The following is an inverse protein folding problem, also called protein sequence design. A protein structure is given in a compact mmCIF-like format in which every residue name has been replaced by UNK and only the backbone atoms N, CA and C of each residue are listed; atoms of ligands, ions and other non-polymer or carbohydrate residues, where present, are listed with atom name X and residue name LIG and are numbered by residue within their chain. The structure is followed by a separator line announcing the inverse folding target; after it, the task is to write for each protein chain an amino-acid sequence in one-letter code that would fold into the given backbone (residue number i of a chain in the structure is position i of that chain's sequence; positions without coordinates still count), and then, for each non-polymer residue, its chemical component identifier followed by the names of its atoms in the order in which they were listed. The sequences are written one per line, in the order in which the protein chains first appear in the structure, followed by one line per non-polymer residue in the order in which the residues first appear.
data_IF_906456027769
#
_entry.id   IF_906456027769
#
_cell.length_a   1.000
_cell.length_b   1.000
_cell.length_c   1.000
_cell.angle_alpha   90.00
_cell.angle_beta   90.00
_cell.angle_gamma   90.00
#
_symmetry.space_group_name_H-M   'P 1'
#
loop_
_entity.id
_entity.type
_entity.pdbx_description
1 polymer ?
#
# COMPACT_ATOMS: atom_id res chain seq x y z
N UNK A 1 4.44 4.95 11.63
CA UNK A 1 3.73 4.87 10.13
C UNK A 1 4.33 3.26 9.80
N UNK A 2 3.47 2.21 9.57
CA UNK A 2 3.91 1.22 8.03
C UNK A 2 3.57 1.31 6.51
N UNK A 3 4.00 0.78 6.12
CA UNK A 3 3.78 0.87 4.47
C UNK A 3 2.47 -0.11 4.56
N UNK A 4 1.18 0.27 3.56
CA UNK A 4 0.65 -0.66 3.25
C UNK A 4 1.08 -1.96 2.37
N UNK A 5 1.94 -1.97 1.76
CA UNK A 5 2.73 -2.97 1.01
C UNK A 5 3.92 -4.03 1.64
N UNK A 6 3.62 -5.16 1.55
CA UNK A 6 4.31 -6.29 2.40
C UNK A 6 4.62 -7.61 2.20
N UNK A 7 5.78 -8.40 2.63
CA UNK A 7 5.78 -9.67 2.10
C UNK A 7 6.36 -10.12 3.42
N UNK A 8 5.62 -11.06 4.25
CA UNK A 8 6.86 -12.14 4.83
C UNK A 8 6.25 -13.46 4.30
N UNK A 9 7.25 -14.20 4.81
CA UNK A 9 7.59 -15.53 4.28
C UNK A 9 8.08 -16.25 5.38
N UNK A 10 7.31 -18.00 6.12
CA UNK A 10 8.30 -18.48 6.77
C UNK A 10 7.91 -20.12 6.75
N UNK A 11 8.81 -20.84 6.98
CA UNK A 11 9.10 -22.33 6.64
C UNK A 11 9.36 -23.30 8.07
N UNK A 12 8.49 -24.25 7.90
CA UNK A 12 8.39 -25.04 9.38
C UNK A 12 8.36 -26.07 8.72
N UNK A 13 9.09 -27.15 9.35
CA UNK A 13 9.22 -28.81 9.19
C UNK A 13 9.65 -29.14 10.54
N UNK A 14 8.50 -30.41 10.46
CA UNK A 14 8.24 -31.63 11.71
C UNK A 14 7.77 -32.53 11.27
N UNK A 15 8.44 -33.55 11.92
CA UNK A 15 7.59 -35.25 11.98
C UNK A 15 7.54 -35.22 10.29
N UNK A 16 8.65 -34.74 9.09
CA UNK A 16 8.49 -35.35 7.88
C UNK A 16 7.05 -34.03 6.94
N UNK A 17 6.17 -33.37 7.57
CA UNK A 17 5.50 -31.90 7.62
C UNK A 17 6.40 -31.04 7.14
N UNK A 18 6.01 -30.31 5.91
CA UNK A 18 6.28 -29.30 5.28
C UNK A 18 5.15 -27.96 5.20
N UNK A 19 5.50 -27.20 6.10
CA UNK A 19 4.55 -25.98 6.02
C UNK A 19 5.22 -24.99 5.14
N UNK A 20 4.92 -24.26 4.45
CA UNK A 20 5.45 -22.66 3.62
C UNK A 20 4.22 -21.83 3.79
N UNK A 21 4.52 -20.77 4.60
CA UNK A 21 3.42 -19.46 4.39
C UNK A 21 3.89 -18.28 3.93
N UNK A 22 3.50 -17.58 3.09
CA UNK A 22 3.60 -16.59 2.51
C UNK A 22 2.57 -15.40 2.30
N UNK A 23 2.54 -14.63 2.99
CA UNK A 23 1.64 -13.20 3.00
C UNK A 23 2.12 -12.17 2.47
N UNK A 24 1.18 -11.69 1.17
CA UNK A 24 1.55 -10.71 0.48
C UNK A 24 0.40 -9.40 0.65
N UNK A 25 0.80 -8.00 0.39
CA UNK A 25 -0.08 -7.40 1.03
C UNK A 25 0.28 -6.21 -0.60
N UNK A 26 -1.43 -5.46 -0.83
CA UNK A 26 -1.23 -4.34 -1.38
C UNK A 26 -2.06 -3.01 -0.85
N UNK A 27 -1.95 -2.20 -1.36
CA UNK A 27 -2.91 -1.24 -1.15
C UNK A 27 -3.84 -1.59 -0.97
N UNK A 28 -4.87 -1.42 0.16
CA UNK A 28 -6.40 -1.51 0.06
C UNK A 28 -7.40 -1.07 1.38
N UNK A 29 -8.33 0.03 1.10
CA UNK A 29 -8.88 0.77 2.07
C UNK A 29 -9.24 -0.16 3.39
N UNK A 30 -9.88 -1.67 3.13
CA UNK A 30 -10.53 -2.79 3.73
C UNK A 30 -9.31 -3.99 4.17
N UNK A 31 -9.16 -4.39 4.92
CA UNK A 31 -8.91 -5.92 5.23
C UNK A 31 -9.20 -6.87 4.06
N UNK A 32 -8.89 -7.21 3.23
CA UNK A 32 -9.45 -8.01 2.32
C UNK A 32 -8.56 -9.30 2.20
N UNK A 33 -9.04 -10.18 2.95
CA UNK A 33 -8.39 -11.17 2.92
C UNK A 33 -8.19 -12.85 2.32
N UNK A 34 -7.65 -12.96 1.62
CA UNK A 34 -7.85 -14.11 0.33
C UNK A 34 -6.71 -15.20 0.81
N UNK A 35 -7.16 -16.41 1.39
CA UNK A 35 -6.53 -17.84 1.78
C UNK A 35 -6.69 -18.77 0.39
N UNK A 36 -4.86 -18.69 -0.18
CA UNK A 36 -5.03 -19.91 -1.02
C UNK A 36 -4.11 -20.85 -0.51
N UNK A 37 -4.90 -21.98 -0.14
CA UNK A 37 -4.47 -23.33 0.31
C UNK A 37 -4.61 -24.75 -0.16
N UNK A 38 -4.02 -25.88 -0.22
CA UNK A 38 -4.33 -27.27 -0.64
C UNK A 38 -5.48 -27.63 -0.15
N UNK A 39 -6.41 -28.37 -1.30
CA UNK A 39 -7.69 -29.01 -0.65
C UNK A 39 -8.02 -29.52 0.66
N UNK A 40 -6.63 -30.26 0.86
CA UNK A 40 -6.74 -30.91 2.36
C UNK A 40 -6.82 -29.65 3.48
N UNK A 41 -6.14 -28.34 3.47
CA UNK A 41 -6.42 -27.78 4.48
C UNK A 41 -7.06 -26.37 4.64
N UNK A 42 -8.59 -26.59 3.18
CA UNK A 42 -9.14 -25.63 3.34
C UNK A 42 -9.91 -25.17 4.78
N UNK A 43 -10.27 -26.35 5.31
CA UNK A 43 -11.37 -26.47 6.48
C UNK A 43 -10.21 -25.54 7.63
N UNK A 44 -9.07 -25.27 7.69
CA UNK A 44 -8.47 -24.46 8.24
C UNK A 44 -8.37 -22.54 7.48
N UNK A 45 -9.30 -22.53 6.45
CA UNK A 45 -8.96 -20.92 5.98
C UNK A 45 -9.34 -20.03 6.87
N UNK A 46 -10.63 -20.56 8.15
CA UNK A 46 -11.37 -19.12 8.54
C UNK A 46 -10.56 -19.23 9.91
N UNK A 47 -9.89 -19.79 10.34
CA UNK A 47 -8.95 -19.87 11.29
C UNK A 47 -7.47 -18.91 10.85
N UNK A 48 -6.96 -19.19 9.60
CA UNK A 48 -5.57 -18.63 9.53
C UNK A 48 -6.28 -16.98 9.26
N UNK A 49 -7.21 -16.89 8.09
CA UNK A 49 -8.30 -15.59 7.93
C UNK A 49 -8.12 -14.89 9.51
N UNK A 50 -8.23 -15.21 10.68
CA UNK A 50 -8.64 -14.51 12.13
C UNK A 50 -7.49 -14.04 12.69
N UNK A 51 -6.81 -14.97 12.45
CA UNK A 51 -4.78 -14.66 12.90
C UNK A 51 -4.47 -13.59 12.39
N UNK A 52 -4.96 -13.34 11.16
CA UNK A 52 -4.01 -12.70 10.21
C UNK A 52 -4.76 -11.12 10.44
N UNK A 53 -6.37 -11.33 10.57
CA UNK A 53 -7.44 -10.43 10.92
C UNK A 53 -6.96 -9.35 12.13
N UNK A 54 -6.50 -10.22 13.25
CA UNK A 54 -6.43 -10.01 14.70
C UNK A 54 -4.84 -9.39 14.56
N UNK A 55 -3.84 -9.01 13.82
CA UNK A 55 -2.88 -8.67 13.62
C UNK A 55 -2.64 -7.01 12.56
N UNK A 56 -3.84 -7.43 11.38
CA UNK A 56 -3.84 -6.29 10.17
C UNK A 56 -5.20 -5.59 10.14
N UNK A 57 -4.93 -4.31 10.30
CA UNK A 57 -6.53 -3.64 10.16
C UNK A 57 -6.37 -3.52 8.85
N UNK A 58 -5.85 -3.08 7.71
CA UNK A 58 -6.06 -2.65 6.42
C UNK A 58 -5.07 -3.57 5.21
N UNK A 59 -5.16 -3.99 3.89
CA UNK A 59 -5.26 -3.51 2.86
C UNK A 59 -5.61 -5.20 2.06
N UNK A 60 -5.13 -5.59 1.07
CA UNK A 60 -5.59 -6.71 0.51
C UNK A 60 -4.52 -7.42 0.61
N UNK A 61 -4.54 -8.69 0.81
CA UNK A 61 -3.86 -9.37 2.13
C UNK A 61 -4.13 -11.00 1.35
N UNK A 62 -3.07 -11.45 0.27
CA UNK A 62 -3.04 -13.29 0.10
C UNK A 62 -2.39 -13.82 0.69
N UNK A 63 -3.01 -14.88 1.39
CA UNK A 63 -1.92 -15.43 2.34
C UNK A 63 -1.84 -16.99 1.24
N UNK A 64 -0.61 -17.43 1.19
CA UNK A 64 -0.42 -18.50 0.41
C UNK A 64 -0.09 -19.75 1.31
N UNK A 65 -0.73 -20.60 1.55
CA UNK A 65 -0.10 -21.98 2.05
C UNK A 65 0.19 -23.04 1.17
N UNK A 66 1.22 -23.59 1.32
CA UNK A 66 2.08 -25.08 1.11
C UNK A 66 2.05 -25.95 2.06
N UNK A 67 1.25 -27.05 1.72
CA UNK A 67 1.69 -28.33 2.86
C UNK A 67 1.91 -29.57 2.09
N UNK A 68 2.93 -30.28 2.53
CA UNK A 68 3.66 -31.39 1.79
C UNK A 68 3.96 -32.64 3.53
N UNK A 69 2.76 -33.20 3.38
CA UNK A 69 3.24 -34.44 4.20
C UNK A 69 4.13 -35.74 3.57
N UNK A 70 4.62 -36.17 4.33
CA UNK A 70 5.87 -36.48 3.92
C UNK A 70 6.09 -38.50 4.94
N UNK A 71 4.99 -37.90 6.10
CA UNK A 71 4.85 -38.45 7.20
C UNK A 71 4.01 -39.94 7.04
N UNK A 72 4.27 -41.21 7.80
CA UNK A 72 3.05 -42.03 7.67
C UNK A 72 2.20 -42.21 8.73
N UNK A 73 2.85 -41.59 10.05
CA UNK A 73 1.97 -41.02 11.35
C UNK A 73 0.60 -40.72 10.99
N UNK A 74 -0.63 -41.22 11.09
CA UNK A 74 -2.17 -40.52 11.52
C UNK A 74 -2.29 -40.85 9.98
N UNK A 75 -1.40 -41.31 9.41
CA UNK A 75 -2.14 -41.86 8.04
C UNK A 75 -3.02 -43.33 7.71
N UNK A 76 -4.25 -43.51 7.84
CA UNK A 76 -4.83 -44.48 7.81
C UNK A 76 -5.40 -44.94 6.07
N UNK A 77 -4.84 -46.05 5.97
CA UNK A 77 -5.32 -46.19 4.34
C UNK A 77 -6.44 -47.08 4.50
N UNK A 78 -7.64 -46.62 4.07
CA UNK A 78 -8.79 -46.83 4.36
C UNK A 78 -9.28 -47.66 2.91
N UNK A 79 -9.96 -49.14 2.56
CA UNK A 79 -10.37 -49.60 1.54
C UNK A 79 -11.42 -49.90 1.38
N UNK A 80 -12.38 -48.77 0.75
CA UNK A 80 -14.10 -49.28 0.71
C UNK A 80 -14.11 -50.02 0.16
N UNK A 81 -14.06 -51.54 0.42
CA UNK A 81 -14.42 -52.74 0.16
C UNK A 81 -15.61 -52.73 -0.76
N UNK A 82 -17.02 -51.71 -0.17
CA UNK A 82 -18.07 -52.85 -0.95
C UNK A 82 -18.49 -51.45 -2.11
N UNK A 83 -17.75 -50.29 -2.62
CA UNK A 83 -17.44 -49.51 -3.67
C UNK A 83 -16.23 -50.33 -4.29
N UNK A 84 -15.50 -51.10 -3.95
CA UNK A 84 -14.55 -52.24 -4.76
C UNK A 84 -14.99 -52.87 -5.67
N UNK A 85 -16.21 -53.86 -4.48
CA UNK A 85 -17.36 -54.94 -4.93
C UNK A 85 -18.03 -54.21 -6.23
N UNK A 86 -18.98 -53.23 -5.79
CA UNK A 86 -19.48 -52.62 -7.13
C UNK A 86 -18.71 -52.57 -8.35
N UNK A 87 -17.98 -51.74 -8.62
CA UNK A 87 -16.77 -51.46 -9.79
C UNK A 87 -16.74 -52.88 -10.61
N UNK A 88 -16.03 -53.70 -9.82
CA UNK A 88 -15.89 -55.35 -9.65
C UNK A 88 -16.90 -55.71 -10.70
N UNK A 89 -18.17 -55.88 -10.05
CA UNK A 89 -19.31 -56.30 -10.30
C UNK A 89 -19.60 -55.69 -12.11
N UNK A 90 -19.67 -54.37 -11.65
CA UNK A 90 -20.29 -53.34 -12.95
C UNK A 90 -19.40 -53.73 -14.34
N UNK A 91 -17.92 -53.53 -14.09
CA UNK A 91 -16.76 -53.88 -15.10
C UNK A 91 -16.72 -55.29 -15.58
N UNK A 92 -17.31 -55.97 -15.11
CA UNK A 92 -17.11 -57.44 -15.58
C UNK A 92 -18.36 -57.75 -16.65
N UNK A 93 -20.06 -57.29 -16.17
CA UNK A 93 -21.27 -57.11 -16.44
C UNK A 93 -20.83 -56.40 -17.86
N UNK A 94 -20.07 -55.21 -18.20
CA UNK A 94 -19.79 -54.75 -19.20
C UNK A 94 -18.87 -55.41 -20.06
N UNK A 95 -17.91 -56.23 -19.54
CA UNK A 95 -16.50 -56.82 -20.00
C UNK A 95 -17.79 -58.18 -20.91
N UNK A 96 -18.68 -58.70 -20.50
CA UNK A 96 -19.30 -59.85 -21.20
C UNK A 96 -20.28 -59.51 -21.80
N UNK A 97 -21.31 -58.10 -21.41
CA UNK A 97 -21.82 -57.10 -22.76
C UNK A 97 -21.37 -56.67 -24.02
N UNK A 98 -19.87 -56.73 -23.73
CA UNK A 98 -19.25 -55.85 -25.16
C UNK A 98 -18.39 -57.18 -25.33
N UNK A 99 -18.10 -57.81 -25.46
CA UNK A 99 -17.48 -59.10 -25.71
C UNK A 99 -16.05 -59.21 -25.79
N UNK A 100 -15.32 -58.17 -24.47
CA UNK A 100 -13.73 -58.30 -24.06
C UNK A 100 -12.93 -58.71 -22.99
N UNK A 101 -12.28 -59.14 -22.87
CA UNK A 101 -11.85 -59.99 -21.55
C UNK A 101 -11.85 -59.54 -20.33
N UNK A 102 -12.49 -60.04 -18.95
CA UNK A 102 -12.42 -60.10 -18.12
C UNK A 102 -11.48 -60.36 -17.42
N UNK A 103 -11.27 -59.66 -16.24
CA UNK A 103 -9.66 -59.66 -15.79
C UNK A 103 -9.43 -58.38 -14.87
N UNK A 104 -9.69 -58.16 -13.40
CA UNK A 104 -9.50 -57.00 -12.99
C UNK A 104 -8.67 -57.57 -12.05
N UNK A 105 -7.19 -56.68 -12.23
CA UNK A 105 -6.33 -57.26 -10.92
C UNK A 105 -6.58 -56.12 -9.63
N UNK A 106 -6.00 -56.65 -8.67
CA UNK A 106 -6.52 -55.43 -7.59
C UNK A 106 -5.55 -54.83 -7.42
N UNK A 107 -4.43 -54.24 -8.49
CA UNK A 107 -4.25 -53.01 -8.51
C UNK A 107 -4.96 -51.72 -9.85
N UNK A 108 -5.50 -52.47 -10.59
CA UNK A 108 -6.60 -51.89 -11.45
C UNK A 108 -7.64 -51.57 -10.25
N UNK A 109 -8.63 -52.85 -9.51
CA UNK A 109 -9.19 -51.66 -8.17
C UNK A 109 -8.66 -50.62 -7.16
N UNK A 110 -7.56 -50.66 -7.11
CA UNK A 110 -7.15 -49.62 -6.76
C UNK A 110 -6.96 -48.11 -6.74
N UNK A 111 -6.89 -47.82 -8.07
CA UNK A 111 -6.85 -47.16 -8.70
C UNK A 111 -8.12 -46.30 -9.36
N UNK A 112 -9.39 -47.09 -8.92
CA UNK A 112 -10.53 -46.55 -9.23
C UNK A 112 -11.16 -45.29 -8.49
N UNK A 113 -11.47 -44.32 -8.71
CA UNK A 113 -11.88 -43.37 -7.63
C UNK A 113 -12.88 -43.43 -6.36
N UNK A 114 -12.49 -43.28 -5.29
CA UNK A 114 -12.32 -43.46 -4.23
C UNK A 114 -12.34 -45.23 -3.58
N UNK A 115 -11.80 -46.14 -4.22
CA UNK A 115 -11.81 -47.27 -3.73
C UNK A 115 -10.63 -47.54 -2.66
N UNK A 116 -9.45 -46.79 -2.87
CA UNK A 116 -8.52 -46.88 -2.19
C UNK A 116 -8.44 -45.13 -1.20
N UNK A 117 -8.60 -44.85 0.08
CA UNK A 117 -8.80 -43.51 0.66
C UNK A 117 -7.69 -43.56 2.13
N UNK A 118 -6.97 -42.29 1.79
CA UNK A 118 -5.92 -41.95 2.67
C UNK A 118 -6.98 -41.01 4.20
N UNK A 119 -6.97 -41.05 5.10
CA UNK A 119 -7.64 -40.82 6.24
C UNK A 119 -6.60 -40.23 7.01
N UNK A 120 -7.00 -39.48 7.27
CA UNK A 120 -6.12 -38.39 8.51
C UNK A 120 -6.81 -38.99 9.59
N UNK A 121 -6.50 -39.55 11.08
CA UNK A 121 -7.00 -39.40 12.47
C UNK A 121 -7.09 -37.91 12.76
N UNK A 122 -8.16 -37.35 13.75
CA UNK A 122 -8.35 -36.28 14.17
C UNK A 122 -7.38 -35.54 14.66
N UNK A 123 -6.65 -36.57 15.70
CA UNK A 123 -5.37 -35.88 16.34
C UNK A 123 -4.40 -35.68 15.87
N UNK A 124 -4.31 -36.02 13.84
CA UNK A 124 -3.13 -35.29 13.16
C UNK A 124 -4.23 -34.36 12.50
N UNK A 125 -5.08 -33.79 12.51
CA UNK A 125 -5.65 -32.60 12.28
C UNK A 125 -5.37 -30.94 13.17
N UNK A 126 -5.82 -31.76 14.81
CA UNK A 126 -5.15 -30.69 15.65
C UNK A 126 -3.63 -30.78 15.38
N UNK A 127 -2.67 -31.73 15.26
CA UNK A 127 -1.34 -31.09 14.91
C UNK A 127 -0.99 -30.35 14.14
N UNK A 128 -1.31 -30.71 12.49
CA UNK A 128 -1.71 -30.36 11.84
C UNK A 128 -1.39 -28.45 11.96
N UNK A 129 -2.62 -28.39 12.65
CA UNK A 129 -3.00 -26.91 12.84
C UNK A 129 -2.21 -26.48 13.81
N UNK A 130 -1.77 -26.75 14.95
CA UNK A 130 -0.77 -26.24 15.43
C UNK A 130 0.76 -25.68 14.97
N UNK A 131 1.05 -26.57 14.07
CA UNK A 131 2.50 -26.78 13.27
C UNK A 131 2.24 -25.72 12.59
N UNK A 132 1.20 -25.23 11.71
CA UNK A 132 0.79 -24.43 10.41
C UNK A 132 0.38 -22.86 11.31
N UNK A 133 0.06 -23.05 12.42
CA UNK A 133 0.01 -21.59 13.32
C UNK A 133 1.40 -21.18 13.78
N UNK A 134 1.75 -22.00 14.13
CA UNK A 134 3.53 -21.35 14.74
C UNK A 134 4.22 -20.65 13.39
N UNK A 135 3.68 -21.06 12.13
CA UNK A 135 4.79 -21.19 11.27
C UNK A 135 3.97 -19.82 10.49
N UNK A 136 2.44 -19.78 10.58
CA UNK A 136 1.98 -18.45 10.39
C UNK A 136 1.98 -17.40 11.19
N UNK A 137 2.18 -17.65 12.17
CA UNK A 137 2.48 -16.46 13.27
C UNK A 137 3.89 -15.94 12.64
N UNK A 138 4.75 -16.50 12.56
CA UNK A 138 6.17 -16.60 11.82
C UNK A 138 6.10 -15.69 10.89
N UNK A 139 5.21 -16.15 9.95
CA UNK A 139 4.95 -15.41 8.53
C UNK A 139 4.50 -13.96 8.81
N UNK A 140 3.76 -13.92 10.02
CA UNK A 140 2.78 -12.54 10.33
C UNK A 140 3.56 -11.59 11.22
N UNK A 141 4.46 -12.12 12.01
CA UNK A 141 5.79 -11.22 12.19
C UNK A 141 6.58 -10.98 11.15
N UNK A 142 6.90 -11.33 10.46
CA UNK A 142 8.14 -10.87 9.27
C UNK A 142 7.72 -10.40 8.29
N UNK A 143 5.97 -10.26 8.57
CA UNK A 143 5.23 -9.58 7.35
C UNK A 143 5.14 -7.91 7.94
N UNK A 144 5.02 -7.83 9.43
CA UNK A 144 4.77 -6.88 10.61
C UNK A 144 6.48 -6.07 10.15
N UNK A 145 7.00 -6.43 10.41
CA UNK A 145 8.38 -5.99 10.92
C UNK A 145 8.90 -5.26 9.06
N UNK A 146 8.98 -5.86 8.11
CA UNK A 146 9.03 -5.63 6.69
C UNK A 146 8.16 -4.34 6.55
N UNK A 147 6.87 -4.21 6.57
CA UNK A 147 6.12 -3.07 6.72
C UNK A 147 6.24 -1.78 7.51
N UNK A 148 7.20 -2.18 8.49
CA UNK A 148 7.57 -1.06 9.61
C UNK A 148 8.75 -0.80 8.97
N UNK A 149 10.22 -1.65 8.27
CA UNK A 149 10.89 -1.18 7.67
C UNK A 149 10.98 -0.32 6.52
N UNK A 150 9.70 -0.97 5.71
CA UNK A 150 9.61 0.03 4.66
C UNK A 150 8.60 1.33 4.85
N UNK A 151 7.90 1.53 6.05
CA UNK A 151 7.52 2.98 6.10
C UNK A 151 7.97 4.00 6.86
N UNK A 152 9.53 3.32 7.18
CA UNK A 152 10.89 4.37 8.42
C UNK A 152 11.32 4.81 7.03
N UNK A 153 11.47 3.55 5.78
CA UNK A 153 12.26 4.55 4.89
C UNK A 153 11.36 5.62 4.27
N UNK A 154 10.31 4.81 3.62
CA UNK A 154 9.11 6.37 3.38
C UNK A 154 9.05 7.29 4.39
N UNK A 155 9.48 7.30 5.22
CA UNK A 155 8.97 8.66 6.43
C UNK A 155 10.31 9.03 5.99
N UNK A 156 11.47 8.86 6.03
CA UNK A 156 12.78 9.74 5.62
C UNK A 156 12.99 10.14 4.24
N UNK A 157 12.11 9.50 3.23
CA UNK A 157 12.18 10.27 1.89
C UNK A 157 11.13 11.06 1.80
N UNK A 158 10.04 11.12 2.51
CA UNK A 158 8.69 12.21 2.64
C UNK A 158 9.60 13.54 3.15
N UNK A 159 10.47 13.44 4.84
CA UNK A 159 11.13 14.17 5.39
C UNK A 159 12.10 15.01 4.57
N UNK A 160 12.88 14.67 3.40
CA UNK A 160 13.83 14.82 2.59
C UNK A 160 12.67 15.67 1.75
N UNK A 161 11.51 15.26 1.08
CA UNK A 161 11.34 16.06 0.03
C UNK A 161 10.98 17.47 0.56
N UNK A 162 10.25 17.18 1.64
CA UNK A 162 9.72 18.46 2.60
C UNK A 162 10.06 19.33 2.90
N UNK A 163 11.66 19.23 2.93
CA UNK A 163 12.94 20.10 3.77
C UNK A 163 12.66 20.46 2.35
N UNK A 164 12.71 19.98 1.06
CA UNK A 164 13.06 20.57 -0.56
C UNK A 164 12.09 21.69 -0.98
N UNK A 165 10.51 21.46 -0.28
CA UNK A 165 10.09 22.01 0.03
C UNK A 165 9.56 23.67 0.63
N UNK A 166 10.40 23.30 1.86
CA UNK A 166 10.72 24.23 2.67
C UNK A 166 11.69 25.39 2.22
N UNK A 167 12.79 24.71 1.50
CA UNK A 167 13.77 25.25 1.27
C UNK A 167 13.39 26.26 0.46
N UNK A 168 12.54 25.77 -0.67
CA UNK A 168 11.89 26.81 -1.90
C UNK A 168 11.11 27.57 -1.26
N UNK A 169 10.49 27.91 -0.56
CA UNK A 169 9.22 28.30 0.20
C UNK A 169 10.35 29.21 0.39
N UNK A 170 11.48 29.42 1.32
CA UNK A 170 12.08 29.97 1.79
C UNK A 170 12.58 31.24 0.54
N UNK A 171 13.29 30.58 -0.17
CA UNK A 171 13.60 31.11 -1.29
C UNK A 171 12.66 32.69 -2.63
N UNK A 172 11.46 31.51 -2.43
CA UNK A 172 10.38 32.93 -2.66
C UNK A 172 9.74 33.63 -1.60
N UNK A 173 10.24 33.21 -0.26
CA UNK A 173 9.74 34.71 0.70
C UNK A 173 10.97 35.17 0.73
N UNK A 174 12.32 35.54 0.19
CA UNK A 174 13.08 36.21 -0.12
C UNK A 174 13.12 36.52 -1.62
N UNK A 175 12.85 36.28 -2.72
CA UNK A 175 12.33 37.01 -3.69
C UNK A 175 11.27 37.69 -3.51
N UNK A 176 10.35 37.12 -2.70
CA UNK A 176 9.00 38.53 -2.68
C UNK A 176 9.29 39.51 -2.17
N UNK A 177 10.15 39.70 -0.77
CA UNK A 177 10.91 40.63 -0.51
C UNK A 177 11.28 41.66 -1.38
N UNK A 178 11.00 43.00 -1.19
CA UNK A 178 11.33 44.31 -2.44
C UNK A 178 10.76 44.37 -3.46
N UNK A 179 9.46 42.88 -3.73
CA UNK A 179 8.67 43.30 -5.01
C UNK A 179 7.98 44.04 -5.46
N UNK A 180 7.87 44.41 -4.27
CA UNK A 180 6.59 45.87 -4.40
C UNK A 180 7.58 47.33 -4.86
N UNK A 181 8.55 47.40 -4.46
CA UNK A 181 9.44 48.43 -4.39
C UNK A 181 10.08 48.21 -5.72
N UNK A 182 10.31 47.38 -6.20
CA UNK A 182 10.97 47.23 -7.73
C UNK A 182 9.90 47.44 -8.69
N UNK A 183 8.85 47.40 -8.21
CA UNK A 183 7.46 47.31 -9.35
C UNK A 183 6.78 48.64 -9.40
N UNK A 184 7.18 49.33 -8.62
CA UNK A 184 6.57 51.03 -8.17
C UNK A 184 7.78 51.50 -8.91
N UNK A 185 9.18 51.57 -8.81
CA UNK A 185 10.36 52.27 -9.95
C UNK A 185 9.97 51.97 -11.27
N UNK A 186 9.49 50.55 -11.52
CA UNK A 186 9.42 50.27 -12.80
C UNK A 186 7.97 50.96 -13.25
N UNK A 187 6.76 51.17 -12.33
CA UNK A 187 5.30 51.21 -13.15
C UNK A 187 5.49 53.13 -13.31
N UNK A 188 6.29 54.05 -12.23
CA UNK A 188 6.57 55.39 -12.57
C UNK A 188 7.43 55.24 -13.82
N UNK A 189 8.60 54.87 -14.30
CA UNK A 189 9.15 54.98 -15.01
C UNK A 189 8.34 54.93 -16.52
N UNK A 190 7.40 53.66 -16.54
CA UNK A 190 6.22 53.49 -17.66
C UNK A 190 5.33 54.61 -18.09
N UNK A 191 5.21 55.20 -16.83
CA UNK A 191 3.78 56.38 -16.55
C UNK A 191 4.46 57.16 -17.50
N UNK A 192 5.92 57.67 -16.94
CA UNK A 192 6.33 59.08 -17.68
C UNK A 192 6.80 58.46 -19.11
N UNK A 193 7.37 57.32 -19.41
CA UNK A 193 7.33 57.29 -20.75
C UNK A 193 6.12 57.44 -21.88
N UNK A 194 5.00 56.38 -21.41
CA UNK A 194 4.09 56.51 -21.87
C UNK A 194 3.45 58.07 -22.45
N UNK A 195 2.88 58.92 -21.17
CA UNK A 195 2.45 59.85 -21.31
C UNK A 195 3.62 61.15 -21.45
N UNK A 196 4.43 61.33 -22.01
CA UNK A 196 5.47 62.29 -21.83
C UNK A 196 5.16 63.04 -20.94
N UNK A 197 5.50 63.05 -19.81
CA UNK A 197 5.06 63.85 -18.22
C UNK A 197 6.05 63.84 -17.76
N UNK A 198 6.61 65.01 -17.21
CA UNK A 198 7.76 64.94 -16.00
C UNK A 198 7.03 64.65 -14.52
N UNK A 199 5.84 64.88 -14.17
CA UNK A 199 5.30 65.03 -13.10
C UNK A 199 4.55 63.57 -13.25
N UNK A 200 4.40 62.87 -12.09
CA UNK A 200 3.70 62.21 -11.86
C UNK A 200 2.86 62.51 -10.79
N UNK A 201 0.99 61.88 -10.84
CA UNK A 201 0.30 62.26 -10.34
C UNK A 201 0.50 60.86 -8.58
N UNK A 202 0.71 62.04 -7.76
CA UNK A 202 1.76 60.70 -6.50
C UNK A 202 0.04 60.30 -6.20
N UNK A 203 -1.49 61.11 -5.76
CA UNK A 203 -2.56 60.22 -5.04
C UNK A 203 -2.86 59.23 -5.87
N UNK A 204 -2.98 59.40 -7.42
CA UNK A 204 -3.57 58.42 -8.29
C UNK A 204 -2.10 57.22 -8.29
N UNK A 205 -0.76 57.40 -8.40
CA UNK A 205 0.39 56.21 -8.05
C UNK A 205 -0.05 55.47 -7.26
N UNK A 206 -0.15 56.34 -6.15
CA UNK A 206 -0.74 55.32 -4.61
C UNK A 206 -1.44 54.63 -4.71
N UNK A 207 -2.60 55.25 -4.60
CA UNK A 207 -3.94 54.10 -5.27
C UNK A 207 -3.96 52.61 -6.22
N UNK A 208 -3.45 53.18 -7.06
CA UNK A 208 -2.68 51.94 -7.74
C UNK A 208 -1.40 51.01 -7.37
N UNK A 209 -0.78 51.38 -6.54
CA UNK A 209 0.57 50.93 -6.16
C UNK A 209 -0.42 49.55 -4.77
N UNK A 210 -1.82 50.42 -3.94
CA UNK A 210 -2.21 49.06 -2.92
C UNK A 210 -2.43 48.18 -3.93
N UNK A 211 -3.55 48.60 -4.98
CA UNK A 211 -4.09 47.78 -5.38
C UNK A 211 -3.30 46.62 -6.03
N UNK A 212 -2.32 46.68 -6.46
CA UNK A 212 -1.67 46.20 -7.40
C UNK A 212 -0.58 45.21 -6.10
N UNK A 213 -0.26 46.20 -4.91
CA UNK A 213 0.46 45.10 -3.96
C UNK A 213 -0.71 44.09 -3.61
N UNK A 214 -1.80 44.66 -2.84
CA UNK A 214 -2.87 43.40 -2.98
C UNK A 214 -3.08 42.02 -3.53
N UNK A 215 -2.51 42.31 -4.93
CA UNK A 215 -2.71 41.40 -6.18
C UNK A 215 -1.36 40.18 -6.22
N UNK A 216 -0.30 41.00 -6.20
CA UNK A 216 0.91 40.12 -5.80
C UNK A 216 1.45 39.96 -4.70
N UNK A 217 1.24 40.13 -3.47
CA UNK A 217 1.19 39.49 -2.55
C UNK A 217 0.81 38.32 -1.96
N UNK A 218 1.80 37.12 -1.48
CA UNK A 218 2.14 36.07 -1.82
C UNK A 218 2.58 35.97 0.03
N UNK A 219 2.83 36.50 0.83
CA UNK A 219 2.69 36.45 2.31
C UNK A 219 1.88 35.68 3.07
N UNK A 220 0.96 35.83 2.82
CA UNK A 220 -0.52 35.58 3.33
C UNK A 220 0.01 33.43 3.17
N UNK A 221 0.03 33.74 1.31
CA UNK A 221 0.12 32.25 1.25
C UNK A 221 1.67 31.17 1.87
N UNK A 222 2.11 32.08 1.95
CA UNK A 222 4.09 31.93 2.00
C UNK A 222 3.39 31.24 3.47
N UNK A 223 2.91 31.93 4.47
CA UNK A 223 2.91 31.69 5.81
C UNK A 223 2.07 30.79 6.31
N UNK A 224 1.05 30.13 5.56
CA UNK A 224 0.03 29.03 5.26
C UNK A 224 0.50 28.38 4.85
N UNK A 225 1.81 27.88 4.13
CA UNK A 225 2.11 26.87 3.55
C UNK A 225 3.33 26.47 4.56
N UNK A 226 4.32 27.21 5.57
CA UNK A 226 5.26 27.32 6.62
C UNK A 226 4.46 26.38 7.48
N UNK A 227 2.96 26.59 7.70
CA UNK A 227 2.24 26.12 8.92
C UNK A 227 1.99 24.70 8.72
N UNK A 228 1.05 24.60 6.80
CA UNK A 228 1.56 23.25 6.66
C UNK A 228 2.00 22.20 6.65
N UNK A 229 3.35 22.90 6.21
CA UNK A 229 5.32 21.96 6.29
C UNK A 229 4.98 21.55 8.16
N UNK A 230 4.79 22.34 8.86
CA UNK A 230 4.90 21.98 10.37
C UNK A 230 3.80 21.53 10.78
N UNK A 231 2.78 21.50 10.15
CA UNK A 231 1.61 19.99 10.81
C UNK A 231 2.10 18.87 9.74
N UNK A 232 2.46 19.00 8.92
CA UNK A 232 2.74 17.64 8.04
C UNK A 232 4.23 16.85 9.05
N UNK A 233 4.99 17.57 9.31
CA UNK A 233 6.29 16.59 9.89
C UNK A 233 5.32 16.65 11.56
N UNK A 234 4.75 16.97 12.17
CA UNK A 234 3.83 16.80 13.22
C UNK A 234 3.32 15.20 13.19
N UNK A 235 2.42 15.34 11.92
CA UNK A 235 1.98 13.94 11.67
C UNK A 235 2.41 12.69 11.24
N UNK A 236 3.50 12.92 11.04
CA UNK A 236 4.60 11.79 10.57
C UNK A 236 5.12 11.09 11.76
N UNK A 237 5.40 12.44 12.77
CA UNK A 237 5.81 11.61 14.27
C UNK A 237 4.52 10.35 14.92
N UNK A 238 3.71 10.77 14.55
CA UNK A 238 2.36 10.23 15.43
C UNK A 238 2.65 8.67 14.94
N UNK A 239 1.92 7.43 15.43
CA UNK A 239 1.30 6.56 15.43
C UNK A 239 0.28 6.04 14.96
N UNK A 240 -0.87 6.72 15.19
CA UNK A 240 -1.98 6.70 14.36
C UNK A 240 -1.95 6.67 12.72
N UNK A 241 -2.91 5.94 12.20
CA UNK A 241 -3.29 6.50 10.71
C UNK A 241 -3.04 7.62 9.98
N UNK A 242 -2.31 8.36 9.79
CA UNK A 242 -2.04 10.20 9.37
C UNK A 242 -2.04 10.09 7.86
N UNK A 243 -2.86 8.92 6.59
CA UNK A 243 -2.18 8.80 5.62
C UNK A 243 -3.96 9.47 5.10
N UNK A 244 -4.70 10.03 5.66
CA UNK A 244 -6.33 10.20 5.36
C UNK A 244 -5.60 12.66 5.41
N UNK A 245 -5.07 12.47 6.43
CA UNK A 245 -4.51 13.82 6.95
C UNK A 245 -3.59 14.61 6.12
N UNK A 246 -2.64 13.62 5.84
CA UNK A 246 -1.60 14.14 5.07
C UNK A 246 -1.88 14.35 3.77
N UNK A 247 -2.57 13.43 2.88
CA UNK A 247 -3.29 14.18 1.83
C UNK A 247 -3.88 15.22 1.68
N UNK A 248 -5.15 15.51 2.80
CA UNK A 248 -5.07 16.50 3.02
C UNK A 248 -4.57 18.09 3.08
N UNK A 249 -3.65 17.97 3.85
CA UNK A 249 -2.68 18.56 3.89
C UNK A 249 -1.98 18.81 2.82
N UNK A 250 -1.57 18.01 1.92
CA UNK A 250 -0.76 18.31 0.43
C UNK A 250 -1.98 18.82 -0.19
N UNK A 251 -3.24 18.83 -0.53
CA UNK A 251 -4.10 19.43 -1.38
C UNK A 251 -3.98 20.78 -1.14
N UNK A 252 -4.10 20.99 -0.05
CA UNK A 252 -3.93 22.82 0.92
C UNK A 252 -2.61 23.49 0.57
N UNK A 253 -1.57 22.44 0.47
CA UNK A 253 -0.16 22.86 -0.33
C UNK A 253 -0.12 22.83 -1.32
N UNK A 254 -0.62 22.07 -2.29
CA UNK A 254 -0.65 22.80 -3.28
C UNK A 254 -1.39 23.87 -3.71
N UNK A 255 -2.80 24.13 -2.97
CA UNK A 255 -3.76 25.27 -3.47
C UNK A 255 -2.78 26.34 -3.20
N UNK A 256 -1.85 26.47 -1.73
CA UNK A 256 -1.64 28.04 -1.34
C UNK A 256 0.10 28.12 -2.79
N UNK A 257 0.35 27.11 -3.31
CA UNK A 257 1.48 26.78 -4.76
C UNK A 257 0.89 26.97 -5.29
N UNK A 258 -0.63 27.11 -5.55
CA UNK A 258 -0.56 27.22 -6.73
C UNK A 258 -1.40 28.87 -6.96
N UNK A 259 -1.46 29.78 -5.86
CA UNK A 259 -1.89 30.45 -5.70
C UNK A 259 -0.63 31.61 -5.46
N UNK A 260 0.55 31.41 -5.24
CA UNK A 260 1.46 31.79 -5.41
C UNK A 260 2.31 31.95 -7.06
N UNK A 261 2.00 30.68 -7.45
CA UNK A 261 2.37 30.75 -8.86
C UNK A 261 1.56 31.76 -9.80
N UNK A 262 0.22 31.96 -9.18
CA UNK A 262 -0.46 32.72 -10.26
C UNK A 262 -0.39 34.23 -9.66
N UNK A 263 -0.15 34.67 -8.30
CA UNK A 263 0.06 35.86 -7.66
C UNK A 263 1.49 36.79 -8.34
N UNK A 264 2.78 35.68 -8.79
CA UNK A 264 3.84 36.16 -9.06
C UNK A 264 4.10 35.92 -10.39
N UNK A 265 4.64 37.85 -10.70
CA UNK A 265 4.85 37.65 -12.04
C UNK A 265 6.74 37.67 -12.59
N UNK A 266 7.63 36.79 -11.35
CA UNK A 266 8.61 36.80 -11.61
C UNK A 266 8.93 35.23 -12.27
N UNK A 267 9.87 35.02 -13.03
CA UNK A 267 9.99 33.85 -13.82
C UNK A 267 10.78 32.51 -12.64
N UNK A 268 11.83 33.32 -11.56
CA UNK A 268 12.61 32.94 -10.66
C UNK A 268 11.52 32.23 -9.63
N UNK A 269 10.22 32.54 -9.70
CA UNK A 269 9.58 32.20 -8.55
C UNK A 269 8.27 31.01 -9.59
N UNK A 270 7.80 31.41 -10.36
CA UNK A 270 7.25 30.33 -11.30
C UNK A 270 7.90 29.32 -11.44
N UNK A 271 9.30 29.49 -11.83
CA UNK A 271 10.36 27.85 -11.77
C UNK A 271 10.04 26.82 -10.61
N UNK A 272 10.61 27.99 -9.48
CA UNK A 272 10.64 27.49 -8.20
C UNK A 272 8.83 26.89 -7.77
N UNK A 273 7.94 27.26 -8.21
CA UNK A 273 6.66 26.92 -8.21
C UNK A 273 6.13 25.97 -8.80
N UNK A 274 7.08 25.81 -10.08
CA UNK A 274 6.86 24.51 -10.82
C UNK A 274 7.57 23.47 -9.95
N UNK A 275 9.08 23.19 -9.92
CA UNK A 275 9.45 22.25 -8.74
C UNK A 275 8.61 22.09 -7.42
N UNK A 276 8.15 22.91 -6.69
CA UNK A 276 7.86 22.36 -5.38
C UNK A 276 5.98 21.70 -5.87
N UNK A 277 5.62 21.94 -6.95
CA UNK A 277 4.41 21.32 -7.54
C UNK A 277 4.78 19.84 -7.79
N UNK A 278 5.81 19.12 -8.86
CA UNK A 278 6.25 18.16 -8.89
C UNK A 278 6.76 17.52 -7.70
N UNK A 279 7.24 18.26 -6.59
CA UNK A 279 7.78 17.58 -5.14
C UNK A 279 6.34 17.00 -4.13
N UNK A 280 5.23 17.71 -4.48
CA UNK A 280 3.96 17.75 -3.61
C UNK A 280 3.32 16.54 -4.52
N UNK A 281 3.62 16.45 -5.58
CA UNK A 281 2.25 15.12 -6.09
C UNK A 281 3.36 13.98 -6.18
N UNK A 282 4.33 13.76 -6.05
CA UNK A 282 5.39 12.78 -5.83
C UNK A 282 5.02 12.51 -4.27
N UNK A 283 5.58 13.37 -3.24
CA UNK A 283 4.34 13.59 -1.67
C UNK A 283 3.55 12.59 -1.65
N UNK A 284 2.38 12.92 -2.53
CA UNK A 284 0.90 12.98 -2.48
C UNK A 284 1.15 11.18 -3.18
N UNK A 285 1.76 10.99 -3.89
CA UNK A 285 1.76 9.54 -3.91
C UNK A 285 2.46 8.30 -3.43
N UNK A 286 3.19 8.82 -2.64
CA UNK A 286 3.72 7.90 -1.02
C UNK A 286 2.82 8.18 -0.17
N UNK A 287 2.10 9.04 -0.48
CA UNK A 287 1.59 8.79 1.54
C UNK A 287 0.55 7.93 0.85
N UNK A 288 -0.23 7.88 0.29
CA UNK A 288 -1.48 6.51 -0.69
C UNK A 288 -0.88 5.73 -0.46
N UNK A 289 0.54 5.49 0.03
CA UNK A 289 1.24 4.10 0.48
C UNK A 289 1.46 3.85 2.19
N UNK A 290 1.09 4.46 2.48
CA UNK A 290 1.39 4.54 4.28
C UNK A 290 0.18 4.27 4.87
N UNK A 291 0.04 3.75 6.04
CA UNK A 291 -0.70 4.05 7.41
C UNK A 291 -0.24 4.31 8.57
#
# INVERSE_FOLDING_TARGET
MKSMTGFGRAKLEKDGREYLVEIRSVNHKYADITVKAPRNLLYLEDKVRKSVLNRVARGKIEVFISYANYGLDGKNVVLNKELAKLYIKELTELAEEADIPSGLRATEVSKMPDVLNIQLEEDSLETIWQELSECLETAIDNFIDMRSIEGSKIKQDLQTRLSSVEENVNKISELSTGLVEEYIVKLEERIKELLKIDIVDKDRLAQEIVIYSDKCSTEEELTRLKSHIAQFKNLLEQEEPVGKKLDFLIQEMNRETNTIGSKSGKLEITNLVIEMKTVLEDIREQIQNIE
#
